data_IF_324801911863
#
_entry.id   IF_324801911863
#
_cell.length_a   1.000
_cell.length_b   1.000
_cell.length_c   1.000
_cell.angle_alpha   90.00
_cell.angle_beta   90.00
_cell.angle_gamma   90.00
#
_symmetry.space_group_name_H-M   'P 1'
#
loop_
_entity.id
_entity.type
_entity.pdbx_description
1 polymer ?
#
# COMPACT_ATOMS: atom_id res chain seq x y z
N UNK A 1 16.01 24.80 -11.76
CA UNK A 1 15.38 24.31 -12.11
C UNK A 1 14.88 23.06 -11.65
N UNK A 2 14.78 22.73 -11.64
CA UNK A 2 14.10 21.73 -11.80
C UNK A 2 13.71 21.04 -10.74
N UNK A 3 12.67 21.28 -10.50
CA UNK A 3 12.17 20.51 -9.64
C UNK A 3 12.31 18.82 -9.94
N UNK A 4 12.03 18.06 -9.04
CA UNK A 4 11.88 16.71 -9.36
C UNK A 4 10.60 16.39 -10.02
N UNK A 5 10.08 15.72 -10.44
CA UNK A 5 8.53 15.41 -10.72
C UNK A 5 8.05 14.26 -9.41
N UNK A 6 6.72 15.21 -9.40
CA UNK A 6 5.78 14.75 -8.21
C UNK A 6 4.88 13.33 -8.41
N UNK A 7 5.19 12.94 -9.22
CA UNK A 7 4.07 11.46 -9.56
C UNK A 7 4.82 11.02 -11.18
N UNK A 8 4.66 10.21 -11.37
CA UNK A 8 5.55 9.38 -12.93
C UNK A 8 4.69 7.84 -13.05
N UNK A 9 5.49 6.85 -13.88
CA UNK A 9 5.06 5.98 -14.09
C UNK A 9 6.33 5.20 -13.71
N UNK A 10 6.35 3.74 -13.32
CA UNK A 10 7.16 2.64 -13.43
C UNK A 10 7.04 1.89 -14.29
N UNK A 11 7.73 2.09 -15.39
CA UNK A 11 7.39 1.19 -17.01
C UNK A 11 7.89 -0.14 -16.95
N UNK A 12 7.12 -0.77 -17.13
CA UNK A 12 7.77 -2.15 -17.55
C UNK A 12 8.04 -3.06 -16.17
N UNK A 13 7.17 -2.93 -14.87
CA UNK A 13 7.57 -3.55 -13.87
C UNK A 13 7.65 -5.34 -13.94
N UNK A 14 8.42 -5.84 -13.89
CA UNK A 14 8.23 -7.44 -13.86
C UNK A 14 7.58 -7.89 -13.08
N UNK A 15 7.37 -7.69 -12.14
CA UNK A 15 6.46 -8.48 -10.98
C UNK A 15 4.96 -8.05 -10.92
N UNK A 16 4.74 -6.90 -11.31
CA UNK A 16 3.52 -6.52 -11.47
C UNK A 16 3.09 -6.74 -12.79
N UNK A 17 1.50 -7.23 -13.18
CA UNK A 17 0.87 -7.72 -14.21
C UNK A 17 0.86 -6.42 -14.87
N UNK A 18 0.66 -5.27 -14.45
CA UNK A 18 0.08 -4.39 -15.39
C UNK A 18 1.64 -3.62 -16.43
N UNK A 19 1.22 -3.02 -17.58
CA UNK A 19 2.46 -2.47 -18.16
C UNK A 19 3.05 -1.47 -17.76
N UNK A 20 2.36 -0.98 -16.48
CA UNK A 20 2.96 0.11 -15.91
C UNK A 20 2.62 0.55 -14.53
N UNK A 21 3.53 0.71 -12.98
CA UNK A 21 2.76 1.40 -12.28
C UNK A 21 2.53 2.84 -12.03
N UNK A 22 1.47 3.47 -11.39
CA UNK A 22 1.73 4.96 -11.14
C UNK A 22 1.97 4.99 -9.80
N UNK A 23 2.95 5.85 -9.54
CA UNK A 23 3.23 6.43 -8.76
C UNK A 23 2.99 8.16 -8.10
N UNK A 24 2.68 8.68 -7.30
CA UNK A 24 2.13 9.93 -6.41
C UNK A 24 2.62 10.53 -6.38
N UNK A 25 4.45 10.31 -5.39
CA UNK A 25 4.63 10.29 -4.49
C UNK A 25 6.68 10.08 -4.70
N UNK A 26 7.17 10.75 -4.48
CA UNK A 26 9.03 10.02 -5.07
C UNK A 26 9.08 8.75 -3.68
N UNK A 27 8.33 9.00 -2.46
CA UNK A 27 8.75 7.43 -1.84
C UNK A 27 7.70 6.54 -2.14
N UNK A 28 6.91 6.57 -3.13
CA UNK A 28 6.00 5.48 -3.70
C UNK A 28 7.09 4.47 -5.06
N UNK A 29 7.56 6.02 -5.81
CA UNK A 29 8.45 5.24 -6.70
C UNK A 29 9.71 4.19 -5.97
N UNK A 30 10.32 4.72 -5.04
CA UNK A 30 11.68 3.75 -4.10
C UNK A 30 10.60 2.47 -3.66
N UNK A 31 9.95 2.80 -3.00
CA UNK A 31 9.13 1.26 -2.30
C UNK A 31 8.64 0.40 -3.32
N UNK A 32 8.16 0.95 -4.56
CA UNK A 32 7.85 -0.07 -5.88
C UNK A 32 9.22 -0.65 -6.48
N UNK A 33 10.14 0.02 -6.66
CA UNK A 33 11.73 -0.50 -6.70
C UNK A 33 11.71 -1.25 -6.09
N UNK A 34 12.17 -1.43 -4.44
CA UNK A 34 12.21 -2.08 -3.70
C UNK A 34 11.32 -3.68 -3.44
N UNK A 35 9.64 -3.58 -4.16
CA UNK A 35 9.58 -4.60 -4.40
C UNK A 35 9.45 -5.39 -5.33
N UNK A 36 10.16 -4.79 -6.39
CA UNK A 36 10.69 -4.96 -7.19
C UNK A 36 12.00 -6.18 -7.41
N UNK A 37 13.02 -5.56 -6.38
CA UNK A 37 14.12 -6.15 -6.05
C UNK A 37 14.52 -7.33 -4.52
N UNK A 38 12.80 -7.46 -4.39
CA UNK A 38 12.95 -7.97 -2.93
C UNK A 38 12.70 -9.67 -3.42
N UNK A 39 13.14 -10.39 -3.17
CA UNK A 39 13.36 -11.58 -3.45
C UNK A 39 12.53 -12.70 -2.95
N UNK A 40 11.72 -11.75 -1.85
CA UNK A 40 10.80 -12.92 -1.69
C UNK A 40 9.04 -12.23 -2.06
N UNK A 41 9.42 -11.40 -3.02
CA UNK A 41 8.40 -10.90 -3.38
C UNK A 41 7.82 -11.30 -4.51
N UNK A 42 6.68 -12.29 -5.19
CA UNK A 42 6.52 -12.71 -6.47
C UNK A 42 5.64 -11.76 -7.26
N UNK A 43 4.74 -11.25 -6.76
CA UNK A 43 3.63 -9.90 -7.46
C UNK A 43 3.83 -9.00 -6.64
N UNK A 44 3.52 -8.08 -7.35
CA UNK A 44 2.75 -6.54 -6.37
C UNK A 44 1.84 -5.66 -7.29
N UNK A 45 1.12 -5.03 -6.88
CA UNK A 45 0.66 -3.58 -7.53
C UNK A 45 -0.13 -2.73 -6.25
N UNK A 46 0.28 -1.59 -6.97
CA UNK A 46 -0.55 -0.44 -6.44
C UNK A 46 -1.84 -0.76 -7.19
N UNK A 47 -2.02 -0.76 -8.23
CA UNK A 47 -3.41 -1.19 -9.04
C UNK A 47 -4.39 -1.71 -8.85
N UNK A 48 -4.23 -2.31 -7.16
CA UNK A 48 -5.32 -3.08 -6.93
C UNK A 48 -6.86 -2.26 -6.87
N UNK A 49 -8.38 -3.29 -6.11
CA UNK A 49 -9.40 -2.93 -6.60
C UNK A 49 -10.10 -3.20 -4.99
N UNK A 50 -8.66 -3.16 -4.02
CA UNK A 50 -9.90 -3.54 -2.83
C UNK A 50 -10.15 -2.41 -2.03
N UNK A 51 -11.03 -2.47 -1.65
CA UNK A 51 -11.68 -1.16 -0.77
C UNK A 51 -12.18 -1.46 0.58
N UNK A 52 -11.55 -1.12 1.83
CA UNK A 52 -11.66 -1.35 2.83
C UNK A 52 -12.88 -0.30 3.84
N UNK A 53 -14.10 -0.86 3.86
CA UNK A 53 -15.28 0.29 5.02
C UNK A 53 -14.69 0.31 5.81
N UNK A 54 -14.79 1.58 6.42
CA UNK A 54 -14.59 1.75 8.22
C UNK A 54 -15.23 3.13 8.25
N UNK A 55 -15.29 3.36 9.59
CA UNK A 55 -15.94 4.52 10.31
C UNK A 55 -14.85 5.65 10.83
N UNK A 56 -14.80 6.96 10.12
CA UNK A 56 -14.20 7.73 11.09
C UNK A 56 -14.40 8.44 12.15
N UNK A 57 -13.55 9.11 12.60
CA UNK A 57 -13.40 10.22 13.96
C UNK A 57 -15.22 10.63 13.58
N UNK A 58 -15.64 11.06 12.65
CA UNK A 58 -16.57 11.41 12.44
C UNK A 58 -18.07 10.76 12.48
N UNK A 59 -17.64 9.70 12.39
CA UNK A 59 -19.13 8.69 12.66
C UNK A 59 -19.06 8.66 10.86
N UNK A 60 -18.53 8.56 10.38
CA UNK A 60 -19.41 8.72 9.13
C UNK A 60 -18.60 7.77 7.77
N UNK A 61 -19.30 6.97 7.13
CA UNK A 61 -18.56 5.85 6.53
C UNK A 61 -17.82 6.16 5.12
N UNK A 62 -16.43 5.82 5.15
CA UNK A 62 -15.74 5.70 4.13
C UNK A 62 -14.99 4.52 3.92
N UNK A 63 -14.22 4.70 2.68
CA UNK A 63 -13.86 3.38 2.63
C UNK A 63 -12.09 3.83 2.31
N UNK A 64 -11.20 2.65 2.45
CA UNK A 64 -10.27 3.15 3.17
C UNK A 64 -9.29 1.83 1.75
N UNK A 65 -8.35 2.72 1.06
CA UNK A 65 -7.60 1.51 -0.11
C UNK A 65 -5.71 2.14 0.42
N UNK A 66 -5.66 0.71 0.98
CA UNK A 66 -4.61 -0.11 1.28
C UNK A 66 -3.49 0.53 0.03
N UNK A 67 -1.97 0.73 0.59
CA UNK A 67 -1.34 1.04 -0.58
C UNK A 67 -1.04 0.49 -2.14
N UNK A 68 -0.81 -0.80 -1.47
CA UNK A 68 -0.09 -1.73 -2.27
C UNK A 68 -0.64 -3.20 -1.99
N UNK A 69 -0.47 -4.47 -2.58
CA UNK A 69 -1.27 -5.55 -2.46
C UNK A 69 -0.01 -6.30 -2.77
N UNK A 70 0.63 -7.06 -2.52
CA UNK A 70 1.72 -8.26 -2.39
C UNK A 70 1.40 -9.32 -2.34
N UNK A 71 2.03 -10.45 -3.43
CA UNK A 71 2.07 -11.69 -2.95
C UNK A 71 3.50 -12.18 -2.38
N UNK A 72 3.76 -12.81 -1.84
CA UNK A 72 5.00 -13.16 -1.56
C UNK A 72 5.49 -14.29 -2.18
N UNK A 73 6.60 -15.17 -2.60
CA UNK A 73 7.01 -16.78 -3.05
C UNK A 73 6.58 -17.56 -2.20
N UNK A 74 6.64 -17.89 -0.86
CA UNK A 74 5.65 -18.63 -0.06
C UNK A 74 3.73 -18.96 -0.26
N UNK A 75 3.30 -17.57 -1.24
CA UNK A 75 2.11 -17.86 -1.46
C UNK A 75 1.45 -16.90 -0.50
N UNK A 76 1.93 -16.29 0.68
CA UNK A 76 1.53 -15.29 1.69
C UNK A 76 0.58 -14.12 0.71
N UNK A 77 -0.84 -13.78 0.83
CA UNK A 77 -1.12 -12.11 0.45
C UNK A 77 -1.12 -11.25 1.67
N UNK A 78 -0.26 -9.67 1.22
CA UNK A 78 -0.23 -9.01 2.07
C UNK A 78 -0.66 -7.53 1.47
N UNK A 79 -1.34 -6.94 2.58
CA UNK A 79 -1.70 -5.27 2.28
C UNK A 79 -0.85 -4.24 2.98
N UNK A 80 -0.18 -3.55 2.18
CA UNK A 80 1.20 -2.79 2.92
C UNK A 80 0.62 -1.77 2.54
N UNK A 81 0.80 -1.39 4.00
CA UNK A 81 0.13 0.51 4.30
C UNK A 81 1.68 1.28 4.44
N UNK A 82 2.00 2.11 3.60
CA UNK A 82 2.90 2.79 4.50
C UNK A 82 2.94 4.31 4.55
N UNK A 83 2.85 4.54 6.12
CA UNK A 83 2.72 5.89 6.93
C UNK A 83 4.11 6.77 7.47
N UNK A 84 3.46 8.19 7.07
CA UNK A 84 4.41 8.77 7.81
C UNK A 84 4.46 8.55 9.67
N UNK A 85 5.43 8.62 10.56
CA UNK A 85 5.46 8.87 11.79
C UNK A 85 4.53 9.97 12.24
N UNK A 86 4.78 10.97 11.69
CA UNK A 86 3.56 12.50 12.27
C UNK A 86 1.81 11.87 12.28
N UNK A 87 1.87 10.97 11.19
CA UNK A 87 0.10 10.47 11.06
C UNK A 87 0.08 9.45 12.13
N UNK A 88 0.54 8.75 12.64
CA UNK A 88 0.14 7.26 13.32
C UNK A 88 -0.73 7.43 14.51
N UNK A 89 -0.71 8.99 15.26
CA UNK A 89 -1.49 9.45 16.09
C UNK A 89 -2.93 9.67 15.83
N UNK A 90 -3.27 10.11 14.50
CA UNK A 90 -4.68 10.81 14.02
C UNK A 90 -5.64 9.43 14.27
N UNK A 91 -6.55 9.88 14.79
CA UNK A 91 -7.93 9.04 14.47
C UNK A 91 -8.15 8.13 13.88
N UNK A 92 -8.04 8.72 12.14
CA UNK A 92 -8.73 8.01 10.93
C UNK A 92 -7.92 7.35 10.88
N UNK A 93 -5.89 7.39 10.87
CA UNK A 93 -5.39 6.65 10.83
C UNK A 93 -5.44 5.15 11.74
N UNK A 94 -5.69 5.52 12.99
CA UNK A 94 -6.04 4.26 13.67
C UNK A 94 -7.15 3.32 13.20
N UNK A 95 -8.47 4.24 12.65
CA UNK A 95 -9.22 3.18 11.89
C UNK A 95 -9.15 2.25 11.20
N UNK A 96 -8.57 3.16 10.00
CA UNK A 96 -8.14 2.65 8.92
C UNK A 96 -7.11 1.33 8.89
N UNK A 97 -5.84 1.66 10.06
CA UNK A 97 -5.21 0.19 10.13
C UNK A 97 -5.94 -0.55 10.64
N UNK A 98 -6.63 -0.67 11.79
CA UNK A 98 -7.90 -1.65 12.29
C UNK A 98 -8.33 -2.28 11.56
N UNK A 99 -9.20 -1.53 10.84
CA UNK A 99 -10.03 -2.34 9.41
C UNK A 99 -8.85 -3.10 8.26
N UNK A 100 -8.00 -2.42 8.05
CA UNK A 100 -7.38 -3.43 7.34
C UNK A 100 -6.56 -4.29 7.50
N UNK A 101 -6.61 -4.56 9.66
CA UNK A 101 -5.77 -5.90 9.93
C UNK A 101 -7.53 -6.72 10.13
N UNK A 102 -8.58 -5.71 10.44
CA UNK A 102 -9.47 -7.00 10.31
C UNK A 102 -10.06 -7.73 8.98
N UNK A 103 -9.90 -6.74 7.73
CA UNK A 103 -9.61 -7.29 6.20
C UNK A 103 -8.83 -8.19 6.04
N UNK A 104 -7.57 -8.27 6.35
CA UNK A 104 -6.85 -9.29 6.32
C UNK A 104 -7.11 -10.42 7.25
N UNK A 105 -6.85 -10.36 8.27
CA UNK A 105 -7.83 -11.89 8.92
C UNK A 105 -8.62 -12.28 8.23
N UNK A 106 -9.94 -11.78 8.23
CA UNK A 106 -10.93 -12.39 7.20
C UNK A 106 -10.55 -13.64 6.05
N UNK A 107 -9.60 -12.95 6.00
CA UNK A 107 -9.17 -13.47 4.17
C UNK A 107 -7.91 -14.30 4.32
N UNK A 108 -7.00 -14.36 5.26
CA UNK A 108 -5.98 -15.46 5.52
C UNK A 108 -4.98 -14.62 4.88
N UNK A 109 -4.41 -13.09 4.99
CA UNK A 109 -4.35 -12.13 4.69
C UNK A 109 -3.28 -11.77 5.24
N UNK A 110 -1.86 -11.34 5.59
CA UNK A 110 -1.47 -9.97 6.71
C UNK A 110 -1.31 -8.76 6.02
N UNK A 111 -1.13 -8.09 7.18
CA UNK A 111 -1.56 -6.58 6.86
C UNK A 111 -0.57 -6.24 7.51
N UNK A 112 0.75 -5.44 6.56
CA UNK A 112 1.86 -4.84 7.15
C UNK A 112 1.80 -3.32 6.97
N UNK A 113 1.93 -2.55 8.12
CA UNK A 113 2.24 -1.54 8.41
C UNK A 113 3.69 -0.89 8.18
N UNK A 114 4.09 -0.24 7.29
CA UNK A 114 5.40 0.51 6.93
C UNK A 114 5.78 1.98 7.81
N UNK A 115 6.33 2.19 8.51
CA UNK A 115 6.26 3.58 9.31
C UNK A 115 7.74 4.14 8.45
N UNK A 116 7.38 5.34 7.71
CA UNK A 116 8.19 5.80 7.66
C UNK A 116 8.73 7.49 8.19
N UNK A 117 9.93 7.59 8.43
CA UNK A 117 10.34 9.07 8.87
C UNK A 117 10.59 10.07 8.17
#
# INVERSE_FOLDING_TARGET
MNSAAKHGRLEAPKKSAFSFEVWDHGWEKAYMEGLELDAEVEAWTKNHKIRIPYIDSQNRKREYRPDFLVKLTSGALQLHEVKGGHLMGAPDTKRKIEAGRRWCEERDAEFVLVTKE
#
